data_IF_560645331707
#
_entry.id   IF_560645331707
#
_cell.length_a   1.000
_cell.length_b   1.000
_cell.length_c   1.000
_cell.angle_alpha   90.00
_cell.angle_beta   90.00
_cell.angle_gamma   90.00
#
_symmetry.space_group_name_H-M   'P 1'
#
loop_
_entity.id
_entity.type
_entity.pdbx_description
1 polymer ?
#
# COMPACT_ATOMS: atom_id res chain seq x y z
N UNK A 1 -15.49 -6.37 -2.53
CA UNK A 1 -15.16 -5.24 -1.72
C UNK A 1 -15.08 -5.39 0.20
N UNK A 2 -14.05 -4.63 0.66
CA UNK A 2 -14.09 -4.62 2.07
C UNK A 2 -14.24 -4.19 3.00
N UNK A 3 -14.59 -4.26 4.56
CA UNK A 3 -14.98 -3.48 5.67
C UNK A 3 -14.41 -1.66 5.28
N UNK A 4 -13.29 -1.85 4.80
CA UNK A 4 -12.46 -0.56 4.24
C UNK A 4 -13.10 0.81 2.83
N UNK A 5 -13.72 -0.47 2.16
CA UNK A 5 -14.66 0.22 0.66
C UNK A 5 -15.75 1.15 1.41
N UNK A 6 -16.16 0.04 1.92
CA UNK A 6 -17.73 0.39 2.81
C UNK A 6 -17.35 2.12 4.00
N UNK A 7 -16.22 1.92 4.72
CA UNK A 7 -16.00 3.23 5.69
C UNK A 7 -15.70 4.08 5.11
N UNK A 8 -14.89 4.02 4.08
CA UNK A 8 -14.50 5.33 3.28
C UNK A 8 -15.41 6.30 2.56
N UNK A 9 -16.30 5.39 1.97
CA UNK A 9 -17.50 5.63 1.52
C UNK A 9 -18.19 6.57 2.54
N UNK A 10 -18.65 6.19 3.62
CA UNK A 10 -19.49 6.86 4.80
C UNK A 10 -18.76 8.18 5.31
N UNK A 11 -17.60 8.17 5.23
CA UNK A 11 -17.24 9.18 6.16
C UNK A 11 -17.13 10.42 5.31
N UNK A 12 -15.97 10.39 3.95
CA UNK A 12 -15.51 11.29 2.88
C UNK A 12 -14.65 11.80 3.57
N UNK A 13 -13.43 12.49 2.87
CA UNK A 13 -12.54 13.47 2.92
C UNK A 13 -11.17 12.04 3.50
N UNK A 14 -10.34 12.68 4.02
CA UNK A 14 -8.90 11.42 5.01
C UNK A 14 -8.98 11.40 6.04
N UNK A 15 -9.48 9.89 5.88
CA UNK A 15 -9.86 8.88 6.90
C UNK A 15 -8.38 7.91 7.51
N UNK A 16 -8.33 8.08 8.42
CA UNK A 16 -7.58 6.32 9.17
C UNK A 16 -8.41 5.59 9.97
N UNK A 17 -8.27 4.32 9.92
CA UNK A 17 -8.88 3.26 10.54
C UNK A 17 -7.88 2.25 11.01
N UNK A 18 -8.20 1.77 12.24
CA UNK A 18 -7.45 0.70 12.83
C UNK A 18 -8.14 -0.10 12.97
N UNK A 19 -8.06 -1.45 12.23
CA UNK A 19 -8.65 -2.42 12.69
C UNK A 19 -8.25 -3.64 13.39
N UNK A 20 -7.50 -3.21 14.47
CA UNK A 20 -6.99 -4.30 15.18
C UNK A 20 -8.31 -4.96 16.30
N UNK A 21 -9.08 -4.24 16.17
CA UNK A 21 -10.50 -5.32 16.58
C UNK A 21 -11.57 -4.82 15.40
N UNK A 22 -11.46 -6.07 14.38
CA UNK A 22 -12.18 -5.70 13.21
C UNK A 22 -14.10 -5.72 13.44
N UNK A 23 -14.72 -6.36 14.41
CA UNK A 23 -16.00 -5.70 14.75
C UNK A 23 -16.22 -4.90 15.40
N UNK A 24 -15.06 -3.65 15.85
CA UNK A 24 -15.42 -2.34 16.06
C UNK A 24 -13.98 -1.57 15.30
N UNK A 25 -13.63 -1.30 14.12
CA UNK A 25 -12.63 -0.47 13.66
C UNK A 25 -12.75 0.99 14.38
N UNK A 26 -11.39 1.36 14.70
CA UNK A 26 -11.71 3.10 15.47
C UNK A 26 -11.41 3.72 14.19
N UNK A 27 -12.04 4.37 13.90
CA UNK A 27 -12.14 5.31 12.63
C UNK A 27 -12.29 6.53 13.37
N UNK A 28 -10.65 7.44 12.64
CA UNK A 28 -10.63 8.26 12.98
C UNK A 28 -10.45 9.46 11.48
N UNK A 29 -11.40 10.79 11.44
CA UNK A 29 -11.32 12.00 10.37
C UNK A 29 -10.64 13.12 10.55
N UNK A 30 -9.45 13.23 9.43
CA UNK A 30 -8.20 14.33 9.38
C UNK A 30 -9.01 14.87 8.60
N UNK A 31 -8.77 15.76 9.13
CA UNK A 31 -8.71 17.42 8.86
C UNK A 31 -7.74 17.87 7.85
N UNK A 32 -8.05 17.55 7.08
CA UNK A 32 -6.52 17.90 5.68
C UNK A 32 -6.74 18.60 4.53
N UNK A 33 -6.73 20.21 4.48
CA UNK A 33 -7.35 20.46 3.04
C UNK A 33 -5.87 20.31 2.01
N UNK A 34 -6.11 19.60 1.04
CA UNK A 34 -5.14 19.05 0.27
C UNK A 34 -5.08 20.77 -0.87
N UNK A 35 -6.70 20.62 -0.95
CA UNK A 35 -6.54 22.13 -2.12
C UNK A 35 -6.25 23.28 -1.71
N UNK A 36 -6.37 23.54 -0.57
CA UNK A 36 -6.05 24.25 -0.40
C UNK A 36 -4.46 25.09 0.46
N UNK A 37 -3.97 23.98 0.11
CA UNK A 37 -2.28 23.86 0.11
C UNK A 37 -1.81 23.61 -1.19
N UNK A 38 -2.55 23.82 -2.63
CA UNK A 38 -2.29 23.69 -3.52
C UNK A 38 -1.99 22.69 -4.25
N UNK A 39 -2.41 22.20 -4.05
CA UNK A 39 -2.76 20.36 -4.72
C UNK A 39 -4.13 19.52 -4.74
N UNK A 40 -4.36 19.00 -6.03
CA UNK A 40 -5.43 17.69 -6.29
C UNK A 40 -5.13 16.69 -6.05
N UNK A 41 -6.17 15.40 -6.16
CA UNK A 41 -6.11 13.76 -6.03
C UNK A 41 -6.50 13.92 -7.29
N UNK A 42 -5.56 13.26 -8.06
CA UNK A 42 -6.29 12.73 -9.61
C UNK A 42 -6.19 11.08 -9.55
N UNK A 43 -7.12 10.48 -9.64
CA UNK A 43 -7.42 9.44 -9.73
C UNK A 43 -7.05 8.80 -11.48
N UNK A 44 -6.28 8.22 -11.66
CA UNK A 44 -6.11 7.77 -12.97
C UNK A 44 -6.16 6.21 -13.28
N UNK A 45 -7.43 6.01 -14.08
CA UNK A 45 -7.69 4.40 -14.40
C UNK A 45 -6.54 3.99 -15.45
N UNK A 46 -6.14 2.78 -15.54
CA UNK A 46 -4.77 2.31 -16.15
C UNK A 46 -5.02 1.72 -17.42
N UNK A 47 -6.94 1.29 -17.48
CA UNK A 47 -7.68 0.35 -18.25
C UNK A 47 -7.15 -0.84 -18.35
N UNK A 48 -6.85 -1.84 -17.36
CA UNK A 48 -6.41 -2.87 -17.09
C UNK A 48 -7.86 -4.01 -16.89
N UNK A 49 -7.50 -4.93 -16.68
CA UNK A 49 -8.18 -6.00 -16.46
C UNK A 49 -7.99 -7.30 -15.38
N UNK A 50 -8.73 -7.47 -14.78
CA UNK A 50 -8.07 -8.62 -13.76
C UNK A 50 -8.48 -9.70 -14.28
N UNK A 51 -8.90 -10.34 -15.40
CA UNK A 51 -10.08 -11.60 -15.87
C UNK A 51 -8.58 -12.83 -15.70
N UNK A 52 -7.14 -12.50 -16.33
CA UNK A 52 -6.03 -13.32 -16.08
C UNK A 52 -5.71 -13.44 -14.40
N UNK A 53 -5.47 -12.24 -13.41
CA UNK A 53 -5.12 -11.76 -12.80
C UNK A 53 -5.26 -12.41 -10.90
N UNK A 54 -6.57 -13.07 -11.28
CA UNK A 54 -7.01 -13.19 -9.73
C UNK A 54 -5.61 -14.54 -8.76
N UNK A 55 -5.20 -15.05 -9.79
CA UNK A 55 -3.86 -15.62 -8.60
C UNK A 55 -3.23 -14.96 -8.31
N UNK A 56 -2.41 -13.53 -8.79
CA UNK A 56 -1.42 -13.00 -8.25
C UNK A 56 -1.94 -11.99 -7.17
N UNK A 57 -3.76 -11.52 -7.18
CA UNK A 57 -4.56 -11.36 -5.77
C UNK A 57 -3.98 -12.17 -4.85
N UNK A 58 -4.26 -13.11 -5.33
CA UNK A 58 -5.13 -14.06 -4.33
C UNK A 58 -3.36 -14.70 -3.39
N UNK A 59 -2.64 -14.42 -3.88
CA UNK A 59 -1.13 -14.82 -3.97
C UNK A 59 -0.65 -14.09 -2.56
N UNK A 60 -0.77 -13.09 -2.68
CA UNK A 60 -1.00 -11.49 -1.25
C UNK A 60 -1.12 -12.02 -0.19
N UNK A 61 -2.10 -12.32 0.34
CA UNK A 61 -2.93 -12.57 1.70
C UNK A 61 -2.12 -14.02 1.99
N UNK A 62 -2.33 -15.27 0.82
CA UNK A 62 -2.15 -16.78 1.30
C UNK A 62 -0.58 -16.78 1.54
N UNK A 63 0.57 -15.19 0.70
CA UNK A 63 2.08 -15.57 0.96
C UNK A 63 2.38 -14.72 2.35
N UNK A 64 1.72 -13.90 2.84
CA UNK A 64 1.82 -13.12 4.50
C UNK A 64 1.16 -13.59 5.15
N UNK A 65 0.07 -15.00 5.20
CA UNK A 65 -0.32 -15.85 5.93
C UNK A 65 0.32 -16.86 6.23
N UNK A 66 1.22 -17.49 5.14
CA UNK A 66 2.06 -18.30 5.53
C UNK A 66 3.19 -18.21 6.20
N UNK A 67 3.71 -16.71 6.08
CA UNK A 67 4.63 -15.86 6.96
C UNK A 67 4.18 -15.74 8.47
N UNK A 68 3.22 -15.64 8.79
CA UNK A 68 2.33 -15.18 10.00
C UNK A 68 2.31 -16.76 10.93
N UNK A 69 1.84 -17.60 9.97
CA UNK A 69 1.82 -19.17 10.49
C UNK A 69 3.00 -19.58 11.06
N UNK A 70 4.65 -19.07 10.55
CA UNK A 70 5.44 -19.48 11.31
C UNK A 70 5.97 -18.73 12.88
N UNK A 71 5.26 -17.86 12.76
CA UNK A 71 4.93 -16.72 14.19
C UNK A 71 4.01 -17.59 15.34
N UNK A 72 3.31 -18.59 15.08
CA UNK A 72 1.92 -18.73 15.26
C UNK A 72 1.11 -17.77 15.51
N UNK A 73 0.75 -17.14 14.55
CA UNK A 73 -0.32 -15.89 14.50
C UNK A 73 -1.13 -16.41 13.29
N UNK A 74 -2.39 -16.10 13.01
CA UNK A 74 -3.11 -15.91 11.55
C UNK A 74 -2.75 -14.58 10.84
N UNK A 75 -2.31 -13.80 11.34
CA UNK A 75 -2.14 -12.12 10.13
C UNK A 75 -0.80 -11.83 11.02
N UNK A 76 0.11 -10.72 10.31
CA UNK A 76 1.19 -9.87 10.50
C UNK A 76 1.45 -9.19 11.54
N UNK A 77 -0.13 -8.77 11.75
CA UNK A 77 -0.08 -8.01 12.87
C UNK A 77 0.59 -8.25 13.86
N UNK A 78 1.56 -7.33 14.80
CA UNK A 78 2.59 -7.24 15.91
C UNK A 78 3.60 -7.89 15.65
N UNK A 79 3.88 -8.54 14.47
CA UNK A 79 5.52 -8.76 14.33
C UNK A 79 6.20 -7.76 13.37
N UNK A 80 7.37 -7.33 14.02
CA UNK A 80 8.49 -6.24 13.68
C UNK A 80 9.13 -6.75 12.93
N UNK A 81 9.54 -5.86 11.97
CA UNK A 81 10.38 -6.05 11.13
C UNK A 81 11.74 -6.74 11.30
N UNK A 82 12.43 -6.24 12.34
CA UNK A 82 13.71 -7.14 12.88
C UNK A 82 13.25 -8.29 13.24
N UNK A 83 11.59 -8.87 14.01
CA UNK A 83 11.28 -10.34 13.93
C UNK A 83 11.84 -11.20 12.78
N UNK A 84 10.85 -10.58 11.94
CA UNK A 84 11.03 -10.88 9.73
C UNK A 84 12.53 -11.36 9.96
N UNK A 85 13.38 -10.08 10.23
CA UNK A 85 14.59 -10.10 9.55
C UNK A 85 15.67 -11.33 10.29
N UNK A 86 15.24 -11.58 11.78
CA UNK A 86 15.90 -12.88 12.58
C UNK A 86 15.64 -13.68 11.83
N UNK A 87 14.41 -14.25 11.70
CA UNK A 87 14.58 -15.64 11.26
C UNK A 87 14.04 -15.46 9.50
N UNK A 88 14.25 -14.54 8.85
CA UNK A 88 14.65 -14.62 7.44
C UNK A 88 15.35 -16.14 6.55
N UNK A 89 16.18 -16.43 7.29
CA UNK A 89 16.57 -17.90 6.95
C UNK A 89 15.67 -18.88 6.89
N UNK A 90 14.43 -18.93 8.02
CA UNK A 90 13.77 -19.90 7.89
C UNK A 90 12.48 -19.52 6.99
N UNK A 91 12.23 -18.34 7.47
CA UNK A 91 10.93 -17.82 5.96
C UNK A 91 11.29 -18.11 4.88
N UNK A 92 12.52 -17.90 4.28
CA UNK A 92 12.71 -17.64 2.90
C UNK A 92 12.40 -19.61 2.34
N UNK A 93 13.34 -20.46 3.19
CA UNK A 93 12.94 -21.74 3.14
C UNK A 93 11.72 -22.42 3.15
N UNK A 94 10.84 -21.68 4.23
CA UNK A 94 8.95 -22.32 4.16
C UNK A 94 8.23 -22.00 3.19
N UNK A 95 8.65 -20.25 2.90
CA UNK A 95 7.27 -19.25 2.38
C UNK A 95 7.86 -18.92 1.09
N UNK A 96 9.52 -18.58 1.20
CA UNK A 96 10.04 -18.05 -0.53
C UNK A 96 10.32 -16.97 -0.11
N UNK A 97 11.30 -15.94 -0.82
CA UNK A 97 11.88 -14.62 -1.09
C UNK A 97 10.72 -13.75 -1.34
N UNK A 98 9.45 -14.04 -1.87
CA UNK A 98 8.15 -13.27 -2.02
C UNK A 98 7.75 -12.90 -0.97
N UNK A 99 7.03 -13.99 -0.44
CA UNK A 99 6.16 -13.95 0.93
C UNK A 99 7.03 -13.06 1.99
N UNK A 100 8.43 -12.97 2.13
CA UNK A 100 9.01 -12.33 3.05
C UNK A 100 9.53 -10.84 2.56
N UNK A 101 9.23 -10.59 1.35
CA UNK A 101 9.22 -8.88 0.49
C UNK A 101 7.88 -8.69 1.01
N UNK A 102 6.53 -9.18 1.40
CA UNK A 102 5.18 -9.39 1.42
C UNK A 102 5.24 -9.23 2.72
N UNK A 103 5.42 -9.77 3.64
CA UNK A 103 5.60 -9.87 4.68
C UNK A 103 6.28 -8.34 5.64
N UNK A 104 7.85 -7.48 5.02
CA UNK A 104 8.22 -7.01 5.46
C UNK A 104 7.38 -5.10 4.36
N UNK A 105 6.96 -5.81 3.90
CA UNK A 105 5.86 -4.15 2.98
C UNK A 105 4.87 -4.27 3.72
N UNK A 106 3.71 -5.06 4.43
CA UNK A 106 2.96 -5.56 5.57
C UNK A 106 3.26 -4.29 6.76
N UNK A 107 4.27 -4.67 7.07
CA UNK A 107 4.96 -4.14 8.83
C UNK A 107 5.36 -2.44 8.50
N UNK A 108 6.07 -2.45 7.63
CA UNK A 108 6.54 -0.64 6.99
C UNK A 108 5.32 -0.24 6.74
N UNK A 109 4.23 -0.56 6.37
CA UNK A 109 2.84 -0.03 5.54
C UNK A 109 2.17 0.31 7.18
N UNK A 110 1.96 -0.70 7.83
CA UNK A 110 0.69 -0.49 9.20
C UNK A 110 1.98 0.51 10.18
N UNK A 111 3.15 0.64 10.22
CA UNK A 111 3.65 1.62 10.48
C UNK A 111 4.14 2.98 9.90
N UNK A 112 3.84 3.38 8.51
CA UNK A 112 3.62 4.13 8.03
C UNK A 112 2.34 5.17 8.48
N UNK A 113 1.02 4.63 8.18
CA UNK A 113 0.11 5.18 8.50
C UNK A 113 -0.22 5.83 9.46
N UNK A 114 0.35 6.10 10.63
CA UNK A 114 0.33 6.93 12.04
C UNK A 114 1.25 8.05 11.53
N UNK A 115 2.25 7.81 10.97
CA UNK A 115 3.11 8.70 10.08
C UNK A 115 2.56 10.10 9.44
N UNK A 116 1.98 9.17 8.49
CA UNK A 116 1.23 10.32 7.46
C UNK A 116 -0.04 10.58 7.69
N UNK A 117 -0.60 9.98 9.27
CA UNK A 117 -1.95 10.93 9.55
C UNK A 117 -1.39 12.04 10.03
N UNK A 118 0.11 11.91 10.73
CA UNK A 118 0.46 12.49 11.89
C UNK A 118 0.79 14.11 11.32
N UNK A 119 1.42 13.91 9.99
CA UNK A 119 2.23 15.35 8.82
C UNK A 119 0.85 15.33 8.54
N UNK A 120 -0.05 15.03 8.23
CA UNK A 120 -1.42 15.87 7.84
C UNK A 120 -2.22 16.42 9.05
N UNK A 121 -2.22 16.13 10.63
CA UNK A 121 -2.89 16.48 11.66
C UNK A 121 -1.90 17.78 11.67
N UNK A 122 -0.56 17.60 10.94
CA UNK A 122 0.11 18.87 11.70
C UNK A 122 0.27 20.13 10.40
N UNK A 123 -0.43 19.77 9.19
CA UNK A 123 -0.27 20.34 7.59
C UNK A 123 1.23 20.18 7.50
N UNK A 124 1.57 19.13 7.37
CA UNK A 124 3.05 18.96 6.73
C UNK A 124 3.12 18.14 5.59
N UNK A 125 3.01 18.92 4.44
CA UNK A 125 2.82 18.51 3.01
C UNK A 125 4.39 17.93 2.42
N UNK A 126 5.23 18.27 2.91
CA UNK A 126 6.48 17.43 2.17
C UNK A 126 6.33 15.92 2.84
N UNK A 127 6.11 15.79 4.01
CA UNK A 127 6.15 14.66 4.97
C UNK A 127 5.19 14.25 4.46
N UNK A 128 3.96 14.30 4.58
CA UNK A 128 2.93 13.65 3.68
C UNK A 128 3.12 13.18 2.25
N UNK A 129 4.05 13.72 1.31
CA UNK A 129 4.28 13.64 -0.01
C UNK A 129 5.38 12.60 -0.06
N UNK A 130 6.28 12.69 1.23
CA UNK A 130 7.34 11.97 1.41
C UNK A 130 6.12 10.13 1.22
N UNK A 131 5.74 10.21 2.31
CA UNK A 131 5.18 8.98 2.68
C UNK A 131 4.12 8.36 1.40
N UNK A 132 3.56 9.26 1.19
CA UNK A 132 2.88 8.88 -0.48
C UNK A 132 3.81 8.01 -1.46
N UNK A 133 4.72 8.40 -1.62
CA UNK A 133 6.24 8.14 -2.38
C UNK A 133 6.74 7.02 -1.86
N UNK A 134 7.19 7.13 -0.53
CA UNK A 134 7.76 5.61 0.43
C UNK A 134 6.42 4.21 0.30
N UNK A 135 5.07 4.76 0.55
CA UNK A 135 4.36 4.06 -0.16
C UNK A 135 4.02 3.54 -1.27
N UNK A 136 4.17 3.85 -2.32
CA UNK A 136 4.52 3.66 -3.50
C UNK A 136 5.22 2.96 -4.48
N UNK A 137 6.56 3.23 -3.85
CA UNK A 137 7.88 2.46 -3.68
C UNK A 137 7.85 1.55 -3.26
N UNK A 138 6.85 1.08 -1.72
CA UNK A 138 6.61 -0.32 -1.39
C UNK A 138 5.90 -1.15 -2.22
N UNK A 139 5.00 -0.81 -2.78
CA UNK A 139 4.02 -1.58 -3.66
C UNK A 139 4.52 -2.03 -4.38
N UNK A 140 5.80 -1.21 -5.16
CA UNK A 140 6.67 -1.63 -6.44
C UNK A 140 7.80 -2.88 -6.14
N UNK A 141 8.13 -2.32 -5.08
CA UNK A 141 9.79 -3.41 -4.91
C UNK A 141 9.12 -4.73 -3.73
N UNK A 142 8.22 -4.13 -2.88
CA UNK A 142 7.88 -5.59 -1.72
C UNK A 142 6.36 -5.93 -1.93
N UNK A 143 6.13 -5.30 -2.11
CA UNK A 143 4.30 -5.71 -2.24
C UNK A 143 4.23 -6.65 -3.59
N UNK A 144 5.25 -6.23 -4.60
CA UNK A 144 5.19 -6.32 -6.26
C UNK A 144 3.44 -6.64 -6.48
N UNK A 145 2.55 -5.71 -6.29
CA UNK A 145 0.85 -5.90 -6.94
C UNK A 145 1.12 -4.29 -8.11
N UNK A 146 2.17 -3.57 -8.41
CA UNK A 146 2.33 -2.92 -9.72
C UNK A 146 2.78 -3.63 -11.07
N UNK A 147 2.47 -4.51 -11.08
CA UNK A 147 3.14 -5.59 -11.95
C UNK A 147 2.81 -6.81 -11.70
N UNK A 148 2.34 -7.62 -12.83
CA UNK A 148 1.75 -9.61 -13.05
C UNK A 148 3.03 -9.78 -13.18
N UNK A 149 4.22 -10.72 -12.94
CA UNK A 149 5.10 -11.17 -13.37
C UNK A 149 5.07 -12.29 -14.59
N UNK A 150 3.43 -12.71 -14.43
CA UNK A 150 3.19 -13.96 -15.43
C UNK A 150 2.49 -13.61 -16.48
N UNK A 151 2.61 -12.24 -16.69
CA UNK A 151 1.75 -11.25 -18.20
C UNK A 151 2.90 -9.87 -18.34
N UNK A 152 4.21 -10.00 -18.90
CA UNK A 152 5.09 -9.03 -18.79
C UNK A 152 4.58 -8.05 -20.03
N UNK A 153 3.75 -8.52 -21.04
CA UNK A 153 3.28 -7.92 -22.00
C UNK A 153 2.32 -6.91 -21.66
N UNK A 154 1.81 -6.59 -20.59
CA UNK A 154 0.87 -6.22 -19.97
C UNK A 154 1.15 -5.58 -18.45
N UNK A 155 1.16 -4.13 -18.83
CA UNK A 155 2.35 -3.22 -17.77
C UNK A 155 2.06 -1.98 -17.51
N UNK A 156 0.20 -1.78 -17.26
CA UNK A 156 -0.28 -0.73 -17.35
C UNK A 156 0.22 0.05 -16.16
N UNK A 157 -0.21 -0.61 -14.93
CA UNK A 157 0.07 0.55 -13.81
C UNK A 157 1.39 0.23 -13.54
N UNK A 158 2.52 -0.12 -14.10
CA UNK A 158 3.60 0.46 -14.17
C UNK A 158 4.52 1.38 -14.90
N UNK A 159 3.69 1.63 -16.46
CA UNK A 159 3.23 2.57 -17.35
C UNK A 159 3.32 3.98 -17.16
N UNK A 160 1.95 3.58 -16.34
CA UNK A 160 0.94 5.02 -15.55
C UNK A 160 2.00 5.40 -14.72
N UNK A 161 2.43 5.35 -13.69
CA UNK A 161 3.28 5.76 -12.43
C UNK A 161 4.39 6.10 -13.15
N UNK A 162 5.10 5.61 -14.40
CA UNK A 162 6.30 6.51 -14.96
C UNK A 162 6.21 7.40 -15.77
N UNK A 163 4.67 7.50 -16.49
CA UNK A 163 4.42 9.01 -16.66
C UNK A 163 3.91 10.13 -15.99
N UNK A 164 3.39 9.39 -14.67
CA UNK A 164 2.93 10.20 -13.73
C UNK A 164 3.96 10.82 -12.96
N UNK A 165 4.85 9.70 -12.55
CA UNK A 165 6.28 10.64 -12.16
C UNK A 165 6.88 11.58 -12.58
N UNK A 166 7.01 11.72 -14.03
CA UNK A 166 7.96 12.51 -14.69
C UNK A 166 6.85 13.62 -15.26
N UNK A 167 5.98 13.69 -15.13
CA UNK A 167 4.82 14.75 -15.59
C UNK A 167 4.86 15.63 -13.36
N UNK A 168 4.57 14.94 -12.77
CA UNK A 168 5.02 15.61 -10.92
C UNK A 168 6.03 15.84 -10.99
N UNK A 169 7.43 15.33 -11.38
CA UNK A 169 8.75 15.96 -11.59
C UNK A 169 8.89 16.85 -12.78
N UNK A 170 7.92 17.94 -13.57
CA UNK A 170 8.32 18.70 -13.82
C UNK A 170 7.63 20.06 -13.63
N UNK A 171 7.17 19.66 -12.38
CA UNK A 171 6.88 20.93 -12.03
C UNK A 171 7.61 21.74 -10.75
N UNK A 172 7.92 23.22 -10.67
CA UNK A 172 9.09 23.66 -9.60
C UNK A 172 8.44 23.04 -7.92
N UNK A 173 7.26 21.89 -7.64
CA UNK A 173 7.05 21.90 -6.39
C UNK A 173 6.39 20.29 -6.84
N UNK A 174 7.49 19.37 -6.23
CA UNK A 174 6.73 17.73 -6.71
C UNK A 174 5.95 17.24 -6.12
N UNK A 175 5.01 16.95 -7.21
CA UNK A 175 3.74 15.76 -6.67
C UNK A 175 4.52 14.48 -5.72
N UNK A 176 3.52 13.42 -5.64
CA UNK A 176 3.40 12.41 -5.23
C UNK A 176 1.93 11.02 -6.26
N UNK A 177 2.64 10.37 -6.45
CA UNK A 177 1.86 8.84 -7.64
C UNK A 177 2.39 7.70 -6.54
N UNK A 178 1.40 6.78 -6.34
CA UNK A 178 1.28 5.55 -6.05
C UNK A 178 0.31 4.74 -6.50
N UNK A 179 0.24 3.49 -6.79
CA UNK A 179 -1.17 2.77 -6.96
C UNK A 179 -2.19 2.66 -5.58
N UNK A 180 -3.54 3.00 -6.27
CA UNK A 180 -4.77 2.34 -4.92
C UNK A 180 -5.20 1.42 -4.88
N UNK A 181 -5.58 0.80 -4.04
CA UNK A 181 -6.71 -0.59 -4.28
C UNK A 181 -5.67 -1.58 -4.33
N UNK A 182 -6.37 -2.67 -4.83
CA UNK A 182 -5.79 -4.27 -5.12
C UNK A 182 -4.58 -4.04 -5.95
N UNK A 183 -4.20 -3.20 -6.59
CA UNK A 183 -3.16 -3.30 -7.60
C UNK A 183 -3.26 -4.49 -9.40
N UNK A 184 -2.57 -4.71 -9.89
CA UNK A 184 -2.45 -6.06 -10.69
C UNK A 184 -3.42 -4.75 -11.90
N UNK A 185 -4.39 -4.10 -11.67
CA UNK A 185 -5.30 -3.49 -13.14
C UNK A 185 -5.81 -2.25 -11.99
N UNK A 186 -6.83 -1.37 -12.96
CA UNK A 186 -6.81 -0.11 -12.66
C UNK A 186 -7.23 0.41 -13.55
#
# INVERSE_FOLDING_TARGET
CGLMDQMACAVGGFVEIDFRDPADPVIEKIDFDLTGKGYDLCIVNTGGNHADLNEDYAAIPAEMKAVAKLFGQEVLRGISEEELLQRAPEIREKAGDRALLRALHFVKEDARIPEIAQAMKKGDLPAFLAGIRASGESSFKYLQNVFSSVCPKEQGETLALYVAEKALNSYPVPGACRVHGGGFAG
#
